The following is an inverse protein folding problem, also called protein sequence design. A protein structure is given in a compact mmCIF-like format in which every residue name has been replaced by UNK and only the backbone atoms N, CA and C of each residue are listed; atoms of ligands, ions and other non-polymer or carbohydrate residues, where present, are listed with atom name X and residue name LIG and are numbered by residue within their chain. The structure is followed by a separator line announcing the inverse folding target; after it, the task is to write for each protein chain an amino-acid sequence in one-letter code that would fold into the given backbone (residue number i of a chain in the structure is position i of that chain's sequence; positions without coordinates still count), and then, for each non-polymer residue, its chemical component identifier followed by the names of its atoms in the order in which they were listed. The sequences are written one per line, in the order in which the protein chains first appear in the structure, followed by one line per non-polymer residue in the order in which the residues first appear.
data_IF_115307840964
#
_entry.id   IF_115307840964
#
_cell.length_a   1.000
_cell.length_b   1.000
_cell.length_c   1.000
_cell.angle_alpha   90.00
_cell.angle_beta   90.00
_cell.angle_gamma   90.00
#
_symmetry.space_group_name_H-M   'P 1'
#
loop_
_entity.id
_entity.type
_entity.pdbx_description
1 polymer ?
#
# COMPACT_ATOMS: atom_id res chain seq x y z
N UNK A 1 -12.47 14.71 -30.83
CA UNK A 1 -13.80 15.40 -30.65
C UNK A 1 -14.22 14.03 -29.97
N UNK A 2 -14.02 14.46 -28.53
CA UNK A 2 -14.75 13.68 -27.24
C UNK A 2 -14.23 13.96 -26.32
N UNK A 3 -15.57 14.53 -25.01
CA UNK A 3 -15.12 15.21 -23.72
C UNK A 3 -14.64 14.63 -23.03
N UNK A 4 -13.17 14.85 -22.05
CA UNK A 4 -13.07 14.09 -21.10
C UNK A 4 -13.61 15.15 -19.88
N UNK A 5 -14.14 14.72 -19.16
CA UNK A 5 -15.45 15.44 -18.05
C UNK A 5 -14.29 15.64 -16.74
N UNK A 6 -13.83 16.69 -16.37
CA UNK A 6 -13.19 17.35 -15.64
C UNK A 6 -13.92 17.32 -14.64
N UNK A 7 -13.68 16.95 -13.46
CA UNK A 7 -14.33 17.24 -11.97
C UNK A 7 -13.82 18.29 -11.37
N UNK A 8 -14.17 19.41 -11.41
CA UNK A 8 -13.56 20.65 -10.00
C UNK A 8 -12.86 19.88 -9.15
N UNK A 9 -11.93 20.40 -8.38
CA UNK A 9 -11.21 19.87 -7.00
C UNK A 9 -11.96 21.27 -6.22
N UNK A 10 -11.71 20.84 -4.90
CA UNK A 10 -12.51 21.66 -3.98
C UNK A 10 -12.05 23.39 -3.13
N UNK A 11 -12.51 23.96 -4.01
CA UNK A 11 -12.63 25.36 -3.42
C UNK A 11 -12.45 25.38 -2.12
N UNK A 12 -11.53 26.25 -1.38
CA UNK A 12 -11.02 26.80 0.17
C UNK A 12 -12.54 27.04 0.55
N UNK A 13 -13.72 26.94 1.09
CA UNK A 13 -14.46 27.34 1.81
C UNK A 13 -14.44 27.57 3.46
N UNK A 14 -14.94 29.00 3.39
CA UNK A 14 -14.49 29.80 4.79
C UNK A 14 -15.36 28.97 6.04
N UNK A 15 -14.97 29.07 7.07
CA UNK A 15 -15.33 28.72 8.25
C UNK A 15 -16.72 29.00 8.44
N UNK A 16 -17.42 27.80 8.95
CA UNK A 16 -18.49 28.57 9.47
C UNK A 16 -18.46 28.77 11.08
N UNK A 17 -19.39 30.36 11.20
CA UNK A 17 -19.40 30.64 12.62
C UNK A 17 -20.40 29.84 13.61
N UNK A 18 -19.68 29.78 14.97
CA UNK A 18 -20.55 29.31 15.79
C UNK A 18 -21.97 30.05 16.48
N UNK A 19 -22.84 28.87 16.49
CA UNK A 19 -24.15 29.43 16.89
C UNK A 19 -24.16 29.40 18.60
N UNK A 20 -24.15 29.93 19.05
CA UNK A 20 -25.12 30.03 20.51
C UNK A 20 -26.26 30.00 20.24
N UNK A 21 -26.78 29.80 21.82
CA UNK A 21 -28.23 29.46 21.58
C UNK A 21 -29.02 30.73 21.80
N UNK A 22 -30.46 30.81 21.27
CA UNK A 22 -31.27 32.14 20.82
C UNK A 22 -31.49 32.71 22.67
N UNK A 23 -31.32 33.37 22.65
CA UNK A 23 -31.88 34.67 23.46
C UNK A 23 -33.30 34.74 23.07
N UNK A 24 -34.04 34.13 24.53
CA UNK A 24 -35.49 35.17 24.16
C UNK A 24 -36.36 36.47 24.06
N UNK A 25 -36.68 36.18 23.03
CA UNK A 25 -38.08 37.84 23.45
C UNK A 25 -38.85 37.86 23.81
N UNK A 26 -39.31 38.79 24.62
CA UNK A 26 -40.54 39.01 25.07
C UNK A 26 -41.91 39.75 24.26
N UNK A 27 -42.70 39.45 24.37
CA UNK A 27 -44.34 40.27 24.19
C UNK A 27 -45.20 38.90 23.84
N UNK A 28 -46.39 39.81 24.39
CA UNK A 28 -47.31 40.97 24.99
C UNK A 28 -48.04 40.52 25.99
N UNK A 29 -48.07 41.45 26.95
CA UNK A 29 -49.65 41.28 27.49
C UNK A 29 -51.07 41.71 26.94
N UNK A 30 -51.55 40.36 26.84
CA UNK A 30 -53.24 41.13 26.35
C UNK A 30 -54.22 40.18 27.44
N UNK A 31 -54.57 41.33 28.27
CA UNK A 31 -55.51 41.30 29.24
C UNK A 31 -56.60 41.08 28.71
N UNK A 32 -57.58 40.52 29.11
CA UNK A 32 -59.39 40.23 28.56
C UNK A 32 -60.05 39.46 30.05
N UNK A 33 -60.64 40.45 30.88
CA UNK A 33 -61.24 40.09 31.60
C UNK A 33 -62.98 39.33 31.14
N UNK A 34 -63.24 38.32 32.13
CA UNK A 34 -64.74 38.09 32.85
C UNK A 34 -65.00 36.57 32.21
N UNK A 35 -65.65 36.39 33.51
CA UNK A 35 -66.88 34.95 34.12
C UNK A 35 -66.56 33.87 33.56
N UNK A 36 -66.62 33.30 34.92
CA UNK A 36 -67.53 32.49 35.19
C UNK A 36 -67.71 30.76 35.42
N UNK A 37 -67.35 30.29 36.78
CA UNK A 37 -67.51 29.11 36.75
C UNK A 37 -66.65 27.73 36.20
N UNK A 38 -66.36 26.96 36.91
CA UNK A 38 -66.47 26.31 37.90
C UNK A 38 -64.67 25.80 38.71
N UNK A 39 -64.68 25.59 39.81
CA UNK A 39 -63.12 25.03 40.44
C UNK A 39 -64.05 23.50 40.29
N UNK A 40 -63.33 22.98 39.25
CA UNK A 40 -63.24 21.14 39.40
C UNK A 40 -61.43 21.10 39.99
N UNK A 41 -61.48 20.34 40.88
CA UNK A 41 -60.09 19.87 41.66
C UNK A 41 -59.71 19.18 40.48
N UNK A 42 -58.08 19.25 40.33
CA UNK A 42 -57.31 18.13 39.92
C UNK A 42 -57.97 16.92 40.45
N UNK A 43 -58.62 15.85 39.71
CA UNK A 43 -58.73 14.49 39.84
C UNK A 43 -57.50 13.99 39.44
N UNK A 44 -57.23 13.05 40.70
CA UNK A 44 -56.24 12.61 40.53
C UNK A 44 -56.43 11.42 39.43
N UNK A 45 -55.85 11.23 37.65
CA UNK A 45 -56.49 10.48 36.99
C UNK A 45 -55.93 8.98 37.76
N UNK A 46 -56.68 8.44 38.45
CA UNK A 46 -56.23 7.34 39.03
C UNK A 46 -55.71 6.04 37.58
N UNK A 47 -54.66 5.86 37.00
CA UNK A 47 -54.48 4.95 35.83
C UNK A 47 -54.95 3.95 36.18
N UNK A 48 -55.59 3.18 35.71
CA UNK A 48 -55.86 1.78 35.28
C UNK A 48 -54.88 1.02 35.70
N UNK A 49 -55.09 -0.45 36.53
CA UNK A 49 -53.77 -1.25 36.37
C UNK A 49 -53.43 -1.27 35.12
N UNK A 50 -54.52 -1.50 34.07
CA UNK A 50 -53.78 -1.83 33.18
C UNK A 50 -52.89 -0.79 31.99
N UNK A 51 -53.51 0.20 32.38
CA UNK A 51 -52.41 1.56 31.68
C UNK A 51 -51.17 1.92 32.12
N UNK A 52 -51.30 1.50 33.51
CA UNK A 52 -49.82 1.60 33.71
C UNK A 52 -48.65 0.97 33.41
N UNK A 53 -49.18 -0.62 33.28
CA UNK A 53 -48.42 -1.84 32.68
C UNK A 53 -47.89 -1.27 30.95
N UNK A 54 -49.03 -0.99 30.60
CA UNK A 54 -49.48 -0.48 28.95
C UNK A 54 -47.92 0.46 28.45
N UNK A 55 -47.88 1.49 29.29
CA UNK A 55 -47.19 2.84 29.82
C UNK A 55 -45.68 2.36 30.06
N UNK A 56 -45.59 1.40 31.14
CA UNK A 56 -44.24 0.84 31.42
C UNK A 56 -43.84 -0.13 30.11
N UNK A 57 -44.68 -0.87 29.60
CA UNK A 57 -44.31 -1.65 28.66
C UNK A 57 -43.91 -0.92 27.24
N UNK A 58 -44.26 0.59 27.20
CA UNK A 58 -44.16 0.68 25.86
C UNK A 58 -42.38 1.71 26.09
N UNK A 59 -42.34 1.98 27.47
CA UNK A 59 -41.05 2.97 28.29
C UNK A 59 -40.34 1.71 27.76
N UNK A 60 -40.32 0.40 28.26
CA UNK A 60 -39.23 -0.35 28.45
C UNK A 60 -38.66 -0.81 26.61
N UNK A 61 -40.00 -1.05 25.90
CA UNK A 61 -39.52 -1.26 24.48
C UNK A 61 -39.09 -0.21 23.74
N UNK A 62 -39.16 1.24 24.27
CA UNK A 62 -38.38 2.53 23.90
C UNK A 62 -36.80 2.54 24.23
N UNK A 63 -36.85 2.08 25.51
CA UNK A 63 -35.60 1.92 25.88
C UNK A 63 -34.26 0.52 24.91
N UNK A 64 -35.40 -0.32 25.03
CA UNK A 64 -34.57 -1.76 24.18
C UNK A 64 -34.32 -1.37 22.74
N UNK A 65 -34.70 -0.81 22.26
CA UNK A 65 -34.62 0.01 21.30
C UNK A 65 -33.35 1.03 20.74
N UNK A 66 -33.54 1.96 22.16
CA UNK A 66 -32.25 2.62 21.95
C UNK A 66 -30.77 2.10 22.51
N UNK A 67 -31.13 0.87 22.89
CA UNK A 67 -29.71 0.18 23.86
C UNK A 67 -29.45 -0.57 22.60
N UNK A 68 -30.40 -1.15 21.71
CA UNK A 68 -29.97 -1.90 20.50
C UNK A 68 -29.41 -0.84 19.12
N UNK A 69 -30.04 0.21 19.27
CA UNK A 69 -29.57 1.44 18.39
C UNK A 69 -28.31 1.70 18.75
N UNK A 70 -27.87 2.31 20.04
CA UNK A 70 -26.63 2.53 20.84
C UNK A 70 -25.65 1.59 20.79
N UNK A 71 -26.22 -0.18 20.80
CA UNK A 71 -25.16 -0.77 20.50
C UNK A 71 -24.80 -1.48 18.85
N UNK A 72 -25.70 -0.77 17.90
CA UNK A 72 -25.04 -0.97 16.40
C UNK A 72 -24.31 -0.05 16.29
N UNK A 73 -24.71 1.09 16.88
CA UNK A 73 -23.85 2.53 16.45
C UNK A 73 -22.35 2.63 16.95
N UNK A 74 -22.26 1.96 18.13
CA UNK A 74 -20.76 1.88 18.61
C UNK A 74 -20.24 0.64 18.20
N UNK A 75 -21.14 -0.58 17.63
CA UNK A 75 -20.04 -1.76 16.29
C UNK A 75 -20.20 -1.14 15.61
N UNK A 76 -20.54 -0.02 14.40
CA UNK A 76 -20.06 0.32 13.66
C UNK A 76 -18.76 1.61 13.45
N UNK A 77 -18.93 2.64 14.99
CA UNK A 77 -18.02 3.14 15.35
C UNK A 77 -17.01 2.67 15.49
N UNK A 78 -16.72 1.45 16.16
CA UNK A 78 -15.21 0.80 16.60
C UNK A 78 -14.66 -0.07 15.32
N UNK A 79 -15.89 -0.75 14.27
CA UNK A 79 -15.70 -1.12 12.90
C UNK A 79 -14.63 0.51 12.15
N UNK A 80 -15.10 0.94 12.04
CA UNK A 80 -14.66 2.47 11.03
C UNK A 80 -13.45 2.84 11.50
N UNK A 81 -13.52 2.69 12.87
CA UNK A 81 -11.96 2.86 13.57
C UNK A 81 -10.82 2.08 13.29
N UNK A 82 -11.25 0.67 13.09
CA UNK A 82 -10.41 -0.34 12.55
C UNK A 82 -10.04 -0.02 11.05
N UNK A 83 -10.57 0.06 10.38
CA UNK A 83 -10.44 0.33 8.60
C UNK A 83 -10.01 2.08 8.17
N UNK A 84 -10.40 2.99 9.35
CA UNK A 84 -10.05 4.76 8.81
C UNK A 84 -8.11 4.65 9.04
N UNK A 85 -7.82 5.37 8.75
CA UNK A 85 -6.30 5.80 8.65
C UNK A 85 -6.25 6.54 9.97
N UNK A 86 -4.98 6.67 10.89
CA UNK A 86 -5.07 7.46 11.94
C UNK A 86 -5.03 8.64 11.53
N UNK A 87 -6.50 10.18 12.48
CA UNK A 87 -6.75 11.09 12.43
C UNK A 87 -5.56 12.30 12.89
N UNK A 88 -4.16 11.43 13.26
CA UNK A 88 -2.91 12.43 13.20
C UNK A 88 -2.58 13.09 12.18
N UNK A 89 -1.78 14.23 11.76
CA UNK A 89 -1.48 15.30 11.04
C UNK A 89 -0.40 14.28 10.36
N UNK A 90 -0.35 14.01 8.81
CA UNK A 90 0.64 13.70 8.11
C UNK A 90 2.39 13.84 8.24
N UNK A 91 3.12 12.92 8.25
CA UNK A 91 4.25 13.70 8.36
C UNK A 91 5.04 13.94 7.42
N UNK A 92 4.18 13.45 6.00
CA UNK A 92 4.59 13.57 4.85
C UNK A 92 3.46 14.08 4.08
N UNK A 93 4.02 15.24 3.10
CA UNK A 93 3.20 16.01 2.71
C UNK A 93 2.35 15.39 1.21
N UNK A 94 1.36 15.55 0.46
CA UNK A 94 0.54 14.35 -0.06
C UNK A 94 1.37 14.24 -1.30
N UNK A 95 2.50 14.92 -2.02
CA UNK A 95 3.14 14.83 -3.17
C UNK A 95 4.36 14.55 -3.02
N UNK A 96 4.77 14.47 -1.63
CA UNK A 96 6.11 13.75 -1.33
C UNK A 96 7.23 13.13 -2.35
N UNK A 97 6.02 12.22 -2.72
CA UNK A 97 6.83 11.60 -3.86
C UNK A 97 7.16 11.69 -5.04
N UNK A 98 6.19 12.53 -5.81
CA UNK A 98 6.41 13.48 -6.71
C UNK A 98 7.35 14.21 -7.27
N UNK A 99 8.21 13.98 -8.86
CA UNK A 99 9.59 14.34 -9.55
C UNK A 99 9.42 15.65 -9.22
N UNK A 100 8.57 16.48 -8.41
CA UNK A 100 8.89 18.13 -8.18
C UNK A 100 9.82 18.09 -6.70
N UNK A 101 9.01 17.60 -5.59
CA UNK A 101 9.12 17.22 -4.45
C UNK A 101 10.08 16.46 -4.56
N UNK A 102 10.74 15.36 -4.88
CA UNK A 102 11.85 14.58 -4.91
C UNK A 102 12.55 14.21 -5.77
N UNK A 103 12.91 14.63 -7.25
CA UNK A 103 13.50 14.48 -8.11
C UNK A 103 14.18 13.10 -8.58
N UNK A 104 15.35 13.47 -7.43
CA UNK A 104 16.67 12.44 -7.42
C UNK A 104 16.17 11.02 -7.06
N UNK A 105 14.59 10.51 -6.01
CA UNK A 105 14.33 9.24 -6.09
C UNK A 105 12.97 9.47 -6.50
N UNK A 106 12.78 10.15 -8.17
CA UNK A 106 11.41 9.16 -8.46
C UNK A 106 11.26 8.15 -8.88
N UNK A 107 12.72 7.63 -9.71
CA UNK A 107 12.87 6.09 -10.54
C UNK A 107 14.05 5.96 -9.25
N UNK A 108 14.19 4.45 -9.01
CA UNK A 108 14.80 3.67 -9.04
C UNK A 108 14.54 2.48 -8.80
N UNK A 109 15.50 1.57 -8.05
CA UNK A 109 15.18 0.04 -8.07
C UNK A 109 14.27 -0.45 -6.97
N UNK A 110 13.47 0.15 -6.83
CA UNK A 110 12.07 -0.31 -6.21
C UNK A 110 11.27 -1.53 -6.34
N UNK A 111 11.49 -2.31 -6.99
CA UNK A 111 11.06 -3.76 -7.00
C UNK A 111 11.86 -5.14 -6.38
N UNK A 112 12.40 -4.86 -5.21
CA UNK A 112 13.04 -5.86 -4.89
C UNK A 112 13.47 -7.25 -4.43
N UNK A 113 11.82 -7.61 -5.04
CA UNK A 113 10.94 -9.49 -5.83
C UNK A 113 11.93 -9.64 -6.90
N UNK A 114 12.04 -8.97 -7.94
CA UNK A 114 13.14 -9.24 -9.45
C UNK A 114 14.59 -8.96 -9.03
N UNK A 115 14.96 -10.13 -9.91
CA UNK A 115 16.81 -9.91 -9.89
C UNK A 115 17.15 -7.89 -10.45
N UNK A 116 16.40 -8.04 -11.11
CA UNK A 116 16.58 -6.28 -11.63
C UNK A 116 15.13 -5.84 -12.34
N UNK A 117 15.29 -4.43 -11.96
CA UNK A 117 14.68 -4.03 -12.34
C UNK A 117 14.22 -2.09 -12.06
N UNK A 118 13.46 -1.41 -12.87
CA UNK A 118 12.73 -0.10 -11.84
C UNK A 118 11.48 0.30 -12.05
N UNK A 119 10.92 1.23 -11.18
CA UNK A 119 9.75 1.61 -10.92
C UNK A 119 10.27 3.35 -10.52
N UNK A 120 8.80 4.54 -10.66
CA UNK A 120 8.57 5.60 -9.90
C UNK A 120 7.94 5.31 -8.87
N UNK A 121 8.50 6.69 -7.94
CA UNK A 121 7.22 6.34 -6.71
C UNK A 121 6.31 7.05 -7.08
N UNK A 122 5.26 6.57 -7.98
CA UNK A 122 3.85 6.80 -8.56
C UNK A 122 2.93 5.39 -8.19
N UNK A 123 1.75 5.88 -7.83
CA UNK A 123 0.04 4.81 -7.71
C UNK A 123 0.61 4.27 -9.09
N UNK A 124 0.77 4.54 -10.21
CA UNK A 124 0.45 4.57 -11.61
C UNK A 124 1.89 5.13 -12.05
N UNK A 125 2.76 3.98 -11.72
CA UNK A 125 4.11 3.98 -12.82
C UNK A 125 4.48 3.43 -13.83
N UNK A 126 5.32 3.67 -14.81
CA UNK A 126 5.71 3.01 -15.98
C UNK A 126 6.74 1.57 -14.95
N UNK A 127 6.44 0.64 -15.46
CA UNK A 127 7.63 -0.55 -14.57
C UNK A 127 8.28 -1.05 -15.85
N UNK A 128 9.95 -1.34 -15.31
CA UNK A 128 10.60 -2.32 -16.52
C UNK A 128 11.49 -3.48 -15.26
N UNK A 129 11.92 -4.70 -16.19
CA UNK A 129 12.51 -5.53 -15.57
C UNK A 129 13.14 -6.17 -16.77
N UNK A 130 14.05 -6.65 -16.11
CA UNK A 130 15.16 -7.81 -16.64
C UNK A 130 14.50 -9.14 -16.24
N UNK A 131 14.81 -10.34 -17.39
CA UNK A 131 14.41 -11.80 -17.76
C UNK A 131 15.42 -12.14 -18.09
N UNK A 132 15.92 -13.47 -18.19
CA UNK A 132 16.64 -14.22 -19.00
C UNK A 132 16.52 -15.54 -19.06
N UNK A 133 16.96 -16.65 -20.01
CA UNK A 133 16.97 -17.97 -20.18
C UNK A 133 17.95 -18.29 -20.36
N UNK A 134 18.21 -19.73 -20.23
CA UNK A 134 19.03 -20.60 -20.94
C UNK A 134 17.99 -21.20 -22.24
N UNK A 135 19.09 -20.87 -23.45
CA UNK A 135 18.49 -21.52 -24.82
C UNK A 135 18.76 -23.20 -25.16
N UNK A 136 19.09 -24.03 -24.09
CA UNK A 136 19.39 -25.63 -23.97
C UNK A 136 18.53 -25.98 -24.37
N UNK A 137 18.34 -27.36 -24.87
CA UNK A 137 17.29 -28.09 -25.55
C UNK A 137 16.58 -29.16 -24.37
N UNK A 138 15.50 -28.75 -24.30
CA UNK A 138 14.67 -29.64 -23.06
C UNK A 138 13.97 -29.55 -21.98
N UNK A 139 15.02 -27.67 -21.16
CA UNK A 139 14.60 -27.13 -20.05
C UNK A 139 14.98 -26.26 -19.98
N UNK A 140 13.47 -25.02 -19.89
CA UNK A 140 13.55 -23.65 -20.33
C UNK A 140 13.76 -23.24 -18.86
N UNK A 141 14.55 -22.88 -18.30
CA UNK A 141 14.62 -21.88 -17.12
C UNK A 141 14.52 -20.71 -17.36
N UNK A 142 13.20 -20.05 -17.25
CA UNK A 142 13.21 -18.52 -17.47
C UNK A 142 13.11 -17.56 -15.94
N UNK A 143 14.07 -16.62 -15.69
CA UNK A 143 14.55 -15.90 -14.59
C UNK A 143 13.78 -14.12 -14.56
N UNK A 144 13.15 -14.32 -13.20
CA UNK A 144 12.52 -12.91 -13.41
C UNK A 144 12.46 -12.72 -11.65
N UNK A 145 11.90 -13.39 -11.19
CA UNK A 145 11.96 -13.14 -9.66
C UNK A 145 13.02 -14.06 -8.74
N UNK A 146 12.58 -13.22 -7.65
CA UNK A 146 14.33 -13.55 -6.94
C UNK A 146 13.43 -15.32 -6.03
N UNK A 147 13.42 -16.12 -7.17
CA UNK A 147 12.83 -17.62 -6.36
C UNK A 147 14.26 -17.98 -5.54
N UNK A 148 14.19 -18.61 -4.04
CA UNK A 148 15.60 -19.58 -3.48
C UNK A 148 15.27 -20.82 -4.58
N UNK A 149 13.89 -21.13 -4.89
CA UNK A 149 13.80 -22.73 -5.58
C UNK A 149 14.89 -22.33 -7.21
N UNK A 150 15.80 -21.55 -7.59
CA UNK A 150 16.01 -21.35 -8.64
C UNK A 150 17.62 -21.44 -8.84
N UNK A 151 17.97 -21.85 -7.53
CA UNK A 151 19.35 -22.33 -7.28
C UNK A 151 20.91 -21.48 -8.30
N UNK A 152 20.46 -20.29 -7.96
CA UNK A 152 21.50 -19.48 -8.03
C UNK A 152 22.81 -19.64 -7.31
N UNK A 153 24.03 -19.65 -7.16
CA UNK A 153 25.15 -19.86 -6.42
C UNK A 153 25.02 -18.38 -5.63
N UNK A 154 24.65 -17.18 -6.47
CA UNK A 154 25.28 -15.26 -5.80
C UNK A 154 24.00 -14.60 -6.48
N UNK A 155 23.65 -13.75 -5.84
CA UNK A 155 23.59 -12.10 -6.36
C UNK A 155 23.16 -11.81 -5.63
N UNK A 156 23.59 -10.32 -6.00
CA UNK A 156 23.48 -9.08 -4.97
C UNK A 156 24.27 -7.80 -5.47
N UNK A 157 23.46 -6.82 -4.85
CA UNK A 157 24.29 -5.47 -5.11
C UNK A 157 25.74 -5.50 -4.42
N UNK A 158 26.69 -5.19 -5.49
CA UNK A 158 28.16 -5.18 -5.20
C UNK A 158 28.21 -3.68 -4.85
N UNK A 159 27.69 -2.69 -5.68
CA UNK A 159 27.68 -1.17 -5.17
C UNK A 159 25.92 -0.58 -5.35
N UNK A 160 25.43 0.36 -4.34
CA UNK A 160 24.23 1.03 -4.46
C UNK A 160 23.88 1.94 -3.15
N UNK A 161 24.27 3.33 -3.97
CA UNK A 161 23.74 4.32 -3.26
C UNK A 161 22.59 4.92 -3.03
N UNK A 162 21.38 3.73 -3.79
CA UNK A 162 20.17 3.78 -3.38
C UNK A 162 19.55 5.66 -3.91
N UNK A 163 20.02 6.12 -4.61
CA UNK A 163 19.86 7.37 -5.45
C UNK A 163 20.25 7.57 -6.85
N UNK A 164 21.66 7.04 -6.85
CA UNK A 164 22.05 7.68 -8.95
C UNK A 164 22.58 6.20 -9.49
N UNK A 165 23.34 5.17 -8.69
CA UNK A 165 23.38 3.92 -9.64
C UNK A 165 23.63 3.22 -8.82
N UNK A 166 23.85 2.21 -9.20
CA UNK A 166 24.06 0.58 -8.62
C UNK A 166 24.81 -0.37 -9.97
N UNK A 167 25.63 -1.47 -9.25
CA UNK A 167 26.51 -2.57 -9.66
C UNK A 167 26.07 -3.78 -9.40
N UNK A 168 25.43 -4.77 -9.73
CA UNK A 168 24.77 -5.82 -9.15
C UNK A 168 25.30 -7.13 -9.75
N UNK A 169 25.71 -7.94 -9.03
CA UNK A 169 26.71 -9.09 -9.98
C UNK A 169 25.28 -10.45 -9.67
N UNK A 170 25.03 -11.47 -10.69
CA UNK A 170 24.00 -12.43 -10.60
C UNK A 170 24.65 -13.29 -11.14
N UNK A 171 25.11 -14.65 -10.34
CA UNK A 171 25.79 -15.64 -10.45
C UNK A 171 24.54 -16.96 -11.15
N UNK A 172 24.65 -17.19 -12.36
CA UNK A 172 23.40 -18.47 -12.61
C UNK A 172 24.49 -19.65 -13.40
N UNK A 173 24.12 -20.79 -13.73
CA UNK A 173 24.48 -21.55 -13.99
C UNK A 173 25.34 -22.04 -14.97
N UNK A 174 26.62 -21.19 -15.07
CA UNK A 174 27.47 -21.22 -16.29
C UNK A 174 27.22 -20.00 -17.12
N UNK A 175 26.53 -18.70 -16.26
CA UNK A 175 26.97 -17.22 -16.69
C UNK A 175 26.78 -16.62 -15.62
N UNK A 176 27.74 -15.29 -15.86
CA UNK A 176 27.99 -14.29 -14.92
C UNK A 176 27.26 -13.09 -15.61
N UNK A 177 26.13 -12.62 -14.62
CA UNK A 177 25.42 -11.21 -15.01
C UNK A 177 26.15 -10.20 -14.72
N UNK A 178 26.17 -8.97 -14.83
CA UNK A 178 26.46 -7.63 -14.06
C UNK A 178 25.57 -7.01 -14.71
N UNK A 179 24.50 -6.32 -13.94
CA UNK A 179 23.92 -5.84 -13.95
C UNK A 179 24.06 -4.23 -13.59
N UNK A 180 23.75 -3.06 -14.79
CA UNK A 180 24.48 -1.67 -14.07
C UNK A 180 23.54 -1.00 -14.18
N UNK A 181 23.08 0.24 -13.78
CA UNK A 181 22.00 1.38 -13.45
C UNK A 181 22.93 2.45 -13.62
N UNK A 182 22.48 3.75 -14.16
CA UNK A 182 22.93 5.21 -13.66
C UNK A 182 21.77 5.66 -13.96
N UNK A 183 21.82 7.05 -13.20
CA UNK A 183 20.38 8.38 -13.52
C UNK A 183 21.21 9.36 -13.38
N UNK A 184 20.71 10.05 -14.59
CA UNK A 184 20.60 11.68 -15.30
C UNK A 184 19.76 12.45 -14.66
N UNK A 185 20.15 13.45 -13.58
CA UNK A 185 18.80 14.21 -13.32
C UNK A 185 18.76 15.33 -14.66
N UNK A 186 17.04 15.32 -14.59
CA UNK A 186 17.21 16.53 -15.71
C UNK A 186 15.48 16.32 -16.19
N UNK A 187 15.43 17.60 -16.59
CA UNK A 187 13.89 17.81 -16.69
C UNK A 187 12.86 17.97 -15.65
N UNK A 188 11.54 17.96 -15.95
CA UNK A 188 10.54 18.44 -14.52
C UNK A 188 9.69 16.80 -14.53
N UNK A 189 10.28 15.76 -14.38
CA UNK A 189 9.44 14.35 -14.69
C UNK A 189 10.81 13.72 -13.77
N UNK A 190 11.51 13.68 -13.65
CA UNK A 190 11.95 12.95 -12.45
C UNK A 190 14.01 12.30 -13.59
N UNK A 191 13.98 13.27 -14.35
CA UNK A 191 15.50 13.02 -14.99
C UNK A 191 15.53 11.20 -16.09
N UNK A 192 16.71 10.74 -16.40
CA UNK A 192 16.79 9.54 -17.22
C UNK A 192 17.21 8.60 -16.53
N UNK A 193 17.18 7.64 -17.21
CA UNK A 193 18.48 6.85 -16.95
C UNK A 193 18.60 5.35 -17.71
N UNK A 194 19.70 4.93 -17.71
CA UNK A 194 19.96 3.99 -18.43
C UNK A 194 20.24 2.44 -17.95
N UNK A 195 20.66 1.72 -18.52
CA UNK A 195 20.87 0.17 -17.80
C UNK A 195 22.13 -0.27 -19.11
N UNK A 196 22.95 -1.01 -18.15
CA UNK A 196 24.47 -1.60 -19.04
C UNK A 196 23.96 -3.59 -18.43
N UNK A 197 23.75 -4.11 -19.33
CA UNK A 197 23.28 -5.82 -18.86
C UNK A 197 24.85 -6.37 -19.56
N UNK A 198 25.39 -7.11 -18.97
CA UNK A 198 26.97 -7.35 -19.43
C UNK A 198 26.99 -8.93 -18.65
N UNK A 199 26.79 -10.38 -19.85
CA UNK A 199 26.93 -11.41 -19.26
C UNK A 199 28.17 -11.96 -20.10
N UNK A 200 28.77 -12.52 -19.17
CA UNK A 200 29.96 -13.50 -19.18
C UNK A 200 29.47 -14.77 -19.50
N UNK A 201 30.26 -16.16 -19.86
CA UNK A 201 30.13 -17.65 -19.81
C UNK A 201 31.12 -17.47 -18.59
N UNK A 202 30.87 -18.43 -17.27
CA UNK A 202 31.50 -18.97 -16.65
C UNK A 202 32.35 -20.08 -16.89
N UNK A 203 33.89 -20.04 -17.45
CA UNK A 203 34.28 -21.12 -18.11
C UNK A 203 34.26 -22.10 -17.03
N UNK A 204 33.73 -23.88 -17.10
CA UNK A 204 34.01 -24.45 -16.51
C UNK A 204 35.70 -24.77 -15.78
N UNK A 205 35.56 -24.63 -14.20
CA UNK A 205 37.20 -24.38 -13.51
C UNK A 205 37.38 -26.09 -14.54
N UNK A 206 38.11 -25.83 -15.53
CA UNK A 206 39.60 -26.52 -15.83
C UNK A 206 39.79 -27.68 -14.53
N UNK A 207 39.50 -28.55 -13.79
CA UNK A 207 40.21 -28.95 -12.87
C UNK A 207 41.77 -29.12 -13.72
N UNK A 208 42.91 -29.64 -12.45
CA UNK A 208 43.81 -29.75 -13.50
C UNK A 208 44.10 -30.93 -14.23
N UNK A 209 44.14 -31.03 -15.39
CA UNK A 209 44.41 -31.90 -16.08
C UNK A 209 45.53 -33.11 -15.49
N UNK A 210 44.58 -34.33 -14.60
CA UNK A 210 45.04 -35.42 -14.57
C UNK A 210 45.93 -36.47 -15.09
N UNK A 211 47.22 -35.83 -15.80
CA UNK A 211 47.49 -36.73 -16.84
C UNK A 211 47.94 -37.61 -15.71
N UNK A 212 47.33 -38.99 -16.08
CA UNK A 212 47.68 -39.95 -15.37
C UNK A 212 48.96 -40.99 -16.68
N UNK A 213 49.72 -41.13 -15.87
CA UNK A 213 50.84 -42.13 -16.88
C UNK A 213 50.04 -43.26 -17.00
N UNK A 214 49.78 -43.53 -18.56
CA UNK A 214 49.82 -44.65 -18.89
C UNK A 214 50.62 -46.12 -18.76
N UNK A 215 50.40 -46.59 -17.74
CA UNK A 215 51.84 -47.63 -16.97
C UNK A 215 51.51 -49.19 -18.37
N UNK A 216 51.96 -48.64 -19.48
CA UNK A 216 52.06 -49.64 -20.28
C UNK A 216 52.97 -50.62 -20.02
N UNK A 217 52.68 -52.38 -19.60
CA UNK A 217 53.24 -53.35 -19.39
C UNK A 217 54.29 -53.90 -20.19
N UNK A 218 55.61 -53.64 -19.69
CA UNK A 218 56.42 -54.18 -20.42
C UNK A 218 56.45 -56.22 -20.68
N UNK A 219 55.86 -56.34 -21.57
CA UNK A 219 55.92 -57.49 -22.22
C UNK A 219 57.33 -58.25 -22.26
N UNK A 220 57.47 -58.73 -21.45
CA UNK A 220 59.08 -59.46 -20.94
C UNK A 220 58.99 -61.24 -21.62
N UNK A 221 59.42 -61.19 -23.11
CA UNK A 221 59.94 -61.93 -23.89
C UNK A 221 60.91 -62.69 -23.40
N UNK A 222 60.75 -63.68 -22.62
CA UNK A 222 61.79 -64.81 -22.05
C UNK A 222 62.25 -65.46 -23.81
N UNK A 223 63.13 -65.77 -24.63
CA UNK A 223 63.71 -66.47 -24.83
C UNK A 223 64.70 -67.45 -24.13
N UNK A 224 64.64 -68.70 -23.83
CA UNK A 224 65.63 -69.66 -24.17
C UNK A 224 65.02 -71.12 -23.77
#
# INVERSE_FOLDING_TARGET
MARERRRPGPEAGRRPAEKGPPRAAAAAIGARKGRGAAVGAPGQAVLSRSRLVAVLALGSLALGLAAVGYGVGARRWRAARVLSLHPAPRILDANSSGPQAEPGRFWGSYRPQVYFGMKARSPRSPVAGLMWMHQLEGDVRLRHTCEQSDGLPRYGWLLHDGVNFGVQEIQDVGLSLQTEFVKRPGGQHGGDWSWRVTVRPELPLLGPCSCQPSSSKARQSASR
#
